data_IF_760509282754
#
_entry.id   IF_760509282754
#
_cell.length_a   1.000
_cell.length_b   1.000
_cell.length_c   1.000
_cell.angle_alpha   90.00
_cell.angle_beta   90.00
_cell.angle_gamma   90.00
#
_symmetry.space_group_name_H-M   'P 1'
#
loop_
_entity.id
_entity.type
_entity.pdbx_description
1 polymer ?
#
# COMPACT_ATOMS: atom_id res chain seq x y z
N UNK A 1 25.32 25.41 -6.27
CA UNK A 1 25.90 24.62 -5.41
C UNK A 1 26.49 25.19 -4.36
N UNK A 2 26.05 25.28 -2.86
CA UNK A 2 27.10 25.74 -1.76
C UNK A 2 28.05 24.80 -2.08
N UNK A 3 28.97 25.87 -1.77
CA UNK A 3 30.28 25.23 -1.04
C UNK A 3 30.70 25.52 -0.26
N UNK A 4 30.39 24.32 0.87
CA UNK A 4 31.21 24.65 2.01
C UNK A 4 32.66 24.06 2.22
N UNK A 5 33.07 25.09 1.93
CA UNK A 5 34.67 25.02 2.41
C UNK A 5 34.84 25.42 3.55
N UNK A 6 35.26 24.22 4.60
CA UNK A 6 35.49 24.13 5.98
C UNK A 6 37.56 24.34 5.38
N UNK A 7 37.92 25.53 5.84
CA UNK A 7 39.19 25.58 5.39
C UNK A 7 39.69 25.12 6.60
N UNK A 8 40.84 24.60 7.15
CA UNK A 8 41.86 23.84 8.31
C UNK A 8 42.45 22.80 8.13
N UNK A 9 43.79 23.62 7.40
CA UNK A 9 45.00 22.90 7.28
C UNK A 9 45.50 21.55 5.78
N UNK A 10 44.20 22.54 4.53
CA UNK A 10 45.05 22.04 3.29
C UNK A 10 44.28 20.90 3.00
N UNK A 11 43.32 20.05 3.64
CA UNK A 11 42.64 19.06 3.44
C UNK A 11 41.59 19.20 2.45
N UNK A 12 41.31 19.31 1.36
CA UNK A 12 40.23 19.50 0.71
C UNK A 12 39.15 18.18 0.18
N UNK A 13 38.32 18.00 0.94
CA UNK A 13 36.97 17.36 0.71
C UNK A 13 36.26 17.06 -0.65
N UNK A 14 36.01 16.53 -1.33
CA UNK A 14 35.22 16.28 -2.41
C UNK A 14 34.47 14.85 -2.90
N UNK A 15 33.20 15.17 -2.89
CA UNK A 15 32.87 14.08 -3.08
C UNK A 15 31.97 14.22 -4.30
N UNK A 16 32.48 13.30 -5.12
CA UNK A 16 32.05 13.37 -6.77
C UNK A 16 31.22 12.48 -6.95
N UNK A 17 30.11 12.43 -8.10
CA UNK A 17 29.38 11.46 -8.58
C UNK A 17 30.22 10.71 -9.58
N UNK A 18 30.38 9.69 -9.73
CA UNK A 18 31.04 8.58 -10.91
C UNK A 18 29.48 7.98 -11.12
N UNK A 19 29.66 8.57 -12.62
CA UNK A 19 28.19 8.41 -13.84
C UNK A 19 28.69 6.81 -14.60
N UNK A 20 29.72 6.36 -14.09
CA UNK A 20 30.29 5.56 -15.10
C UNK A 20 30.15 3.93 -14.22
N UNK A 21 30.15 3.80 -12.95
CA UNK A 21 29.52 2.60 -12.20
C UNK A 21 28.08 1.95 -12.48
N UNK A 22 28.11 0.89 -12.54
CA UNK A 22 27.03 -0.01 -12.57
C UNK A 22 26.79 -0.75 -11.17
N UNK A 23 25.89 -0.34 -9.57
CA UNK A 23 25.37 0.86 -9.60
C UNK A 23 26.16 2.43 -9.57
N UNK A 24 25.61 3.03 -10.33
CA UNK A 24 26.18 4.60 -9.84
C UNK A 24 26.44 4.68 -8.10
N UNK A 25 27.84 5.08 -7.79
CA UNK A 25 27.95 5.97 -6.61
C UNK A 25 29.10 6.57 -6.39
N UNK A 26 28.73 7.39 -4.93
CA UNK A 26 29.98 8.43 -4.70
C UNK A 26 30.75 7.80 -4.13
N UNK A 27 32.21 8.52 -4.67
CA UNK A 27 33.29 7.94 -4.01
C UNK A 27 34.21 9.10 -3.66
N UNK A 28 34.12 8.55 -2.36
CA UNK A 28 35.11 10.23 -1.20
C UNK A 28 36.61 9.60 -1.71
N UNK A 29 37.60 10.51 -1.56
CA UNK A 29 39.14 10.41 -1.63
C UNK A 29 39.53 11.36 -1.31
N UNK A 30 40.04 10.95 0.24
CA UNK A 30 41.19 11.87 0.91
C UNK A 30 42.22 11.12 1.31
N UNK A 31 43.73 11.44 1.00
CA UNK A 31 45.06 10.96 1.79
C UNK A 31 45.30 11.24 3.59
N UNK A 32 44.53 10.20 4.27
CA UNK A 32 44.88 10.14 5.56
C UNK A 32 43.77 9.72 6.42
N UNK A 33 42.80 9.71 6.00
CA UNK A 33 41.67 9.33 7.10
C UNK A 33 41.43 7.76 7.04
N UNK A 34 40.84 7.43 8.27
CA UNK A 34 40.43 5.86 8.06
C UNK A 34 39.01 5.33 7.33
N UNK A 35 38.23 6.21 7.59
CA UNK A 35 36.78 5.93 6.96
C UNK A 35 35.56 7.25 6.76
N UNK A 36 34.94 7.24 5.54
CA UNK A 36 34.07 7.96 5.82
C UNK A 36 32.80 7.58 5.75
N UNK A 37 31.82 7.61 6.38
CA UNK A 37 30.57 6.61 6.54
C UNK A 37 29.46 8.01 5.90
N UNK A 38 28.89 7.26 5.31
CA UNK A 38 27.46 8.40 4.26
C UNK A 38 26.53 7.84 4.84
N UNK A 39 25.81 8.42 5.48
CA UNK A 39 24.46 8.55 6.12
C UNK A 39 23.33 8.81 5.23
N UNK A 40 22.06 8.20 5.03
CA UNK A 40 20.91 8.46 4.45
C UNK A 40 20.35 8.87 5.67
N UNK A 41 19.72 10.50 5.55
CA UNK A 41 18.35 10.27 6.45
C UNK A 41 17.11 9.21 5.65
N UNK A 42 16.67 8.78 6.54
CA UNK A 42 14.93 7.77 6.13
C UNK A 42 14.67 7.75 7.37
N UNK A 43 13.32 9.25 6.71
CA UNK A 43 12.24 9.04 7.42
C UNK A 43 11.73 7.80 6.99
N UNK A 44 11.37 7.68 8.14
CA UNK A 44 9.98 6.28 8.08
C UNK A 44 8.69 7.12 7.70
N UNK A 45 8.03 7.17 6.94
CA UNK A 45 6.40 7.42 6.39
C UNK A 45 5.97 6.04 7.28
N UNK A 46 4.81 6.49 7.96
CA UNK A 46 4.05 6.10 9.04
C UNK A 46 3.24 5.05 7.51
N UNK A 47 3.73 3.85 7.38
CA UNK A 47 2.72 3.06 6.58
C UNK A 47 1.35 2.93 7.12
N UNK A 48 0.16 3.30 6.14
CA UNK A 48 -1.22 2.91 6.23
C UNK A 48 -1.58 1.54 6.27
N UNK A 49 -1.87 0.83 7.25
CA UNK A 49 -2.38 -0.79 7.03
C UNK A 49 -3.30 -0.68 6.25
N UNK A 50 -3.25 -2.12 5.53
CA UNK A 50 -4.05 -2.61 4.81
C UNK A 50 -5.95 -2.88 5.49
N UNK A 51 -6.87 -2.56 4.72
CA UNK A 51 -7.81 -3.18 5.68
C UNK A 51 -7.75 -5.05 5.25
N UNK A 52 -8.70 -4.95 6.62
CA UNK A 52 -9.21 -6.58 6.58
C UNK A 52 -10.53 -6.72 6.27
N UNK A 53 -11.12 -7.53 5.85
CA UNK A 53 -12.02 -8.51 5.78
C UNK A 53 -12.89 -9.13 7.12
N UNK A 54 -14.05 -9.20 7.29
CA UNK A 54 -14.18 -10.05 8.87
C UNK A 54 -14.29 -11.62 7.62
N UNK A 55 -15.11 -11.88 5.88
CA UNK A 55 -15.49 -12.58 5.89
C UNK A 55 -13.99 -13.06 4.23
N UNK A 56 -13.53 -14.70 4.58
CA UNK A 56 -12.27 -14.80 3.17
C UNK A 56 -12.79 -14.82 1.76
N UNK A 57 -12.16 -14.30 1.06
CA UNK A 57 -12.63 -15.04 -0.34
C UNK A 57 -13.14 -16.64 -0.82
N UNK A 58 -14.37 -17.07 -1.06
CA UNK A 58 -15.01 -18.42 -0.90
C UNK A 58 -16.08 -17.89 -1.73
N UNK A 59 -16.52 -19.17 -2.03
CA UNK A 59 -18.13 -20.04 -2.74
C UNK A 59 -18.43 -19.70 -1.54
N UNK A 60 -19.92 -19.12 -1.43
CA UNK A 60 -20.96 -19.38 -0.73
C UNK A 60 -22.83 -19.02 -1.23
N UNK A 61 -23.14 -19.98 -0.86
CA UNK A 61 -24.38 -20.27 -1.02
C UNK A 61 -25.81 -19.82 -0.43
N UNK A 62 -25.40 -18.40 0.73
CA UNK A 62 -26.30 -18.08 1.65
C UNK A 62 -26.35 -16.30 1.52
N UNK A 63 -27.21 -15.42 1.62
CA UNK A 63 -26.06 -14.01 1.49
C UNK A 63 -25.53 -13.81 3.21
N UNK A 64 -24.81 -13.08 3.46
CA UNK A 64 -23.92 -12.99 4.70
C UNK A 64 -23.74 -11.32 4.49
N UNK A 65 -23.22 -10.77 5.72
CA UNK A 65 -22.71 -9.40 6.04
C UNK A 65 -21.22 -9.63 6.62
N UNK A 66 -20.63 -8.70 5.61
CA UNK A 66 -18.78 -8.48 6.03
C UNK A 66 -18.77 -7.66 6.25
N UNK A 67 -17.77 -7.20 7.50
CA UNK A 67 -17.53 -5.62 7.78
C UNK A 67 -15.72 -5.48 7.30
N UNK A 68 -15.60 -4.81 7.10
CA UNK A 68 -14.25 -3.46 6.75
C UNK A 68 -13.84 -3.11 7.90
N UNK A 69 -12.17 -3.96 8.38
CA UNK A 69 -11.73 -3.12 9.31
C UNK A 69 -9.82 -2.92 9.15
N UNK A 70 -9.43 -1.76 9.86
CA UNK A 70 -8.28 -1.28 9.37
C UNK A 70 -7.18 -0.61 11.41
N UNK A 71 -6.49 -1.09 11.29
CA UNK A 71 -5.40 -0.76 12.67
C UNK A 71 -5.33 0.40 13.20
N UNK A 72 -5.24 1.65 11.42
CA UNK A 72 -4.68 2.90 11.12
C UNK A 72 -5.64 3.53 11.83
N UNK A 73 -5.54 4.16 12.99
CA UNK A 73 -6.35 5.06 13.86
C UNK A 73 -6.38 6.03 12.81
N UNK A 74 -7.88 6.44 13.40
CA UNK A 74 -8.17 7.76 12.64
C UNK A 74 -8.27 7.91 10.98
N UNK A 75 -7.66 6.81 10.29
CA UNK A 75 -8.04 6.47 8.77
C UNK A 75 -9.21 6.10 8.70
N UNK A 76 -9.58 6.54 6.97
CA UNK A 76 -11.33 6.19 6.43
C UNK A 76 -11.51 4.86 5.49
N UNK A 77 -11.92 4.22 5.66
CA UNK A 77 -11.85 3.21 4.77
C UNK A 77 -13.06 3.12 3.54
N UNK A 78 -12.17 3.21 2.41
CA UNK A 78 -13.15 3.37 0.78
C UNK A 78 -13.21 1.89 0.42
N UNK A 79 -14.06 1.77 -0.20
CA UNK A 79 -14.43 0.20 -0.89
C UNK A 79 -15.46 0.40 -2.26
N UNK A 80 -15.59 -0.76 -3.41
CA UNK A 80 -16.32 -0.90 -4.02
C UNK A 80 -16.67 -2.83 -4.08
N UNK A 81 -17.53 -2.86 -4.71
CA UNK A 81 -18.44 -4.09 -4.60
C UNK A 81 -18.64 -5.05 -6.20
N UNK A 82 -18.39 -3.95 -7.08
CA UNK A 82 -18.12 -4.58 -8.83
C UNK A 82 -16.60 -4.84 -9.38
N UNK A 83 -16.18 -4.65 -7.80
CA UNK A 83 -14.06 -4.92 -8.60
C UNK A 83 -13.49 -3.85 -9.33
N UNK A 84 -14.05 -2.56 -9.37
CA UNK A 84 -13.24 -1.64 -9.79
C UNK A 84 -12.65 -1.10 -8.83
N UNK A 85 -11.43 -0.43 -8.88
CA UNK A 85 -10.55 0.61 -8.08
C UNK A 85 -10.67 0.89 -7.23
N UNK A 86 -11.02 1.01 -5.91
CA UNK A 86 -11.40 2.11 -4.91
C UNK A 86 -10.75 3.22 -4.91
N UNK A 87 -11.23 4.43 -4.96
CA UNK A 87 -10.60 5.76 -4.96
C UNK A 87 -11.51 6.70 -3.49
N UNK A 88 -10.72 7.72 -3.87
CA UNK A 88 -11.26 8.58 -2.97
C UNK A 88 -13.26 9.21 -2.90
N UNK A 89 -13.35 8.80 -3.89
CA UNK A 89 -14.83 9.34 -4.45
C UNK A 89 -15.60 7.79 -4.10
N UNK A 90 -15.08 6.60 -3.71
CA UNK A 90 -15.36 5.41 -4.14
C UNK A 90 -16.54 5.23 -2.30
N UNK A 91 -17.14 4.31 -2.26
CA UNK A 91 -18.12 3.96 -1.21
C UNK A 91 -17.43 4.57 0.51
N UNK A 92 -17.79 5.28 1.13
CA UNK A 92 -17.09 4.96 2.81
C UNK A 92 -17.69 4.06 3.72
N UNK A 93 -16.56 3.33 3.88
CA UNK A 93 -16.99 2.54 5.33
C UNK A 93 -17.53 2.88 6.56
N UNK A 94 -18.32 2.70 6.69
CA UNK A 94 -19.17 3.16 8.40
C UNK A 94 -18.23 2.17 9.26
N UNK A 95 -17.31 2.46 10.76
CA UNK A 95 -17.08 1.32 11.34
C UNK A 95 -18.25 0.28 12.03
N UNK A 96 -18.10 -0.72 11.94
CA UNK A 96 -19.02 -1.69 12.34
C UNK A 96 -20.07 -2.01 11.22
N UNK A 97 -20.06 -1.33 10.25
CA UNK A 97 -21.46 -1.89 9.44
C UNK A 97 -20.88 -2.98 8.44
N UNK A 98 -22.04 -3.60 8.49
CA UNK A 98 -22.16 -4.74 7.22
C UNK A 98 -22.69 -4.47 5.92
N UNK A 99 -21.23 -4.93 4.96
CA UNK A 99 -22.01 -4.77 3.80
C UNK A 99 -22.59 -6.63 3.24
N UNK A 100 -23.97 -6.24 2.76
CA UNK A 100 -24.66 -6.85 2.35
C UNK A 100 -24.10 -8.06 1.32
N UNK A 101 -23.90 -9.21 0.90
CA UNK A 101 -23.64 -9.79 -0.22
C UNK A 101 -24.45 -11.05 -0.27
N UNK A 102 -25.30 -11.23 -1.31
CA UNK A 102 -26.21 -12.18 -1.61
C UNK A 102 -25.90 -12.31 -3.20
N UNK A 103 -25.05 -12.05 -4.02
CA UNK A 103 -24.39 -12.76 -5.22
C UNK A 103 -22.93 -12.72 -5.22
N UNK A 104 -22.71 -13.16 -6.70
CA UNK A 104 -20.84 -13.51 -7.05
C UNK A 104 -20.77 -11.95 -6.85
N UNK A 105 -19.65 -10.95 -5.95
CA UNK A 105 -19.18 -9.81 -5.99
C UNK A 105 -17.48 -9.67 -5.55
N UNK A 106 -16.93 -8.80 -6.39
CA UNK A 106 -15.99 -8.87 -5.89
C UNK A 106 -15.56 -7.81 -5.35
N UNK A 107 -15.38 -7.31 -3.57
CA UNK A 107 -14.89 -6.59 -2.98
C UNK A 107 -13.69 -5.88 -2.68
N UNK A 108 -13.33 -4.83 -3.01
CA UNK A 108 -12.22 -3.94 -2.96
C UNK A 108 -12.35 -2.90 -1.71
N UNK A 109 -10.95 -2.81 -1.26
CA UNK A 109 -11.09 -2.01 -0.26
C UNK A 109 -9.60 -0.77 -0.38
N UNK A 110 -9.56 -0.03 0.11
CA UNK A 110 -8.22 0.93 0.16
C UNK A 110 -8.64 1.53 1.87
N UNK A 111 -7.19 1.79 2.58
CA UNK A 111 -7.55 2.93 3.28
C UNK A 111 -6.78 4.33 3.42
N UNK A 112 -7.62 4.95 3.63
CA UNK A 112 -6.89 6.85 3.15
C UNK A 112 -6.52 7.51 4.53
N UNK A 113 -5.74 8.34 4.95
CA UNK A 113 -5.00 9.07 6.12
C UNK A 113 -3.67 10.59 5.62
N UNK A 114 -4.92 11.92 5.42
CA UNK A 114 -4.13 12.67 4.68
C UNK A 114 -4.26 12.27 3.53
N UNK A 115 -2.79 12.38 3.10
CA UNK A 115 -2.22 12.47 1.73
C UNK A 115 -1.67 10.63 1.06
N UNK A 116 -1.59 9.86 2.15
CA UNK A 116 -0.99 8.53 2.89
C UNK A 116 -2.62 7.58 2.22
N UNK A 117 -1.60 6.52 1.67
CA UNK A 117 -3.30 5.57 1.32
C UNK A 117 -2.30 3.75 1.87
N UNK A 118 -3.22 2.85 2.09
CA UNK A 118 -2.85 1.48 2.20
C UNK A 118 -2.65 1.24 0.83
N UNK A 119 -2.03 -0.29 0.75
CA UNK A 119 -2.14 -1.10 -0.48
C UNK A 119 -3.74 -1.73 -0.88
N UNK A 120 -4.29 -1.93 -1.75
CA UNK A 120 -5.75 -2.25 -1.85
C UNK A 120 -5.68 -3.96 -1.35
N UNK A 121 -6.88 -3.76 -0.79
CA UNK A 121 -7.52 -5.26 -0.18
C UNK A 121 -8.59 -5.57 -1.39
N UNK A 122 -8.62 -6.89 -1.72
CA UNK A 122 -9.56 -7.82 -2.53
C UNK A 122 -10.11 -9.22 -2.38
N UNK A 123 -11.32 -9.03 -2.09
CA UNK A 123 -12.13 -10.29 -1.35
C UNK A 123 -12.74 -10.88 -2.79
N UNK A 124 -12.61 -12.01 -3.35
CA UNK A 124 -14.16 -12.46 -4.27
C UNK A 124 -15.04 -13.55 -3.95
N UNK A 125 -16.08 -13.23 -3.61
CA UNK A 125 -17.15 -13.72 -3.00
C UNK A 125 -18.11 -14.66 -4.39
N UNK A 126 -18.43 -16.01 -4.46
CA UNK A 126 -18.48 -16.25 -5.62
C UNK A 126 -19.80 -17.10 -5.12
N UNK A 127 -21.10 -16.79 -5.40
CA UNK A 127 -22.54 -17.53 -5.55
C UNK A 127 -22.74 -18.53 -6.67
N UNK A 128 -22.48 -19.98 -6.59
CA UNK A 128 -22.31 -20.90 -8.08
C UNK A 128 -23.90 -20.92 -8.09
N UNK A 129 -24.81 -20.90 -9.80
CA UNK A 129 -25.74 -21.28 -9.91
C UNK A 129 -26.08 -22.51 -9.79
N UNK A 130 -26.94 -22.56 -8.70
CA UNK A 130 -27.73 -24.82 -8.51
C UNK A 130 -28.56 -24.51 -9.54
N UNK A 131 -28.11 -25.47 -10.19
CA UNK A 131 -29.07 -26.13 -11.33
C UNK A 131 -29.57 -27.14 -10.77
N UNK A 132 -30.73 -26.89 -10.17
CA UNK A 132 -31.78 -27.82 -9.89
C UNK A 132 -32.20 -28.92 -10.17
N UNK A 133 -32.25 -28.90 -12.19
CA UNK A 133 -32.83 -29.78 -12.47
C UNK A 133 -32.52 -29.20 -13.95
N UNK A 134 -32.07 -30.47 -15.03
CA UNK A 134 -31.72 -30.70 -15.98
C UNK A 134 -32.93 -29.65 -17.29
N UNK A 135 -33.79 -29.85 -16.68
CA UNK A 135 -34.93 -28.83 -17.27
C UNK A 135 -34.81 -26.75 -17.37
N UNK A 136 -33.55 -26.73 -16.27
CA UNK A 136 -33.12 -25.71 -16.25
C UNK A 136 -32.12 -25.05 -17.12
N UNK A 137 -31.37 -26.21 -17.80
CA UNK A 137 -30.53 -26.42 -18.44
C UNK A 137 -30.67 -26.64 -20.07
N UNK A 138 -32.00 -25.80 -21.01
CA UNK A 138 -32.78 -26.05 -21.84
C UNK A 138 -33.46 -24.95 -22.10
#
# INVERSE_FOLDING_TARGET
>A
FKNLNASGNGVRNWLRFNSSNSPMMFSCYSSGQTDVYLYKEVTAVAEVEKPVFSVNSGDFTEAFGVTISCETEGAEIRYTTDGTEPDASSTLSTAGSEITVSATTTLKAIVLKGDASSAVATAVYTFPVKYTSMAALL
#
